data_IF_921986103435
#
_entry.id   IF_921986103435
#
_cell.length_a   1.000
_cell.length_b   1.000
_cell.length_c   1.000
_cell.angle_alpha   90.00
_cell.angle_beta   90.00
_cell.angle_gamma   90.00
#
_symmetry.space_group_name_H-M   'P 1'
#
loop_
_entity.id
_entity.type
_entity.pdbx_description
1 polymer ?
#
# COMPACT_ATOMS: atom_id res chain seq x y z
N UNK A 1 -22.33 -34.55 -5.67
CA UNK A 1 -20.63 -34.20 -6.27
C UNK A 1 -21.07 -32.84 -6.46
N UNK A 2 -20.44 -31.55 -5.48
CA UNK A 2 -20.32 -30.46 -6.04
C UNK A 2 -18.94 -30.11 -5.90
N UNK A 3 -18.64 -29.96 -7.39
CA UNK A 3 -17.58 -29.11 -7.56
C UNK A 3 -16.85 -28.20 -6.80
N UNK A 4 -15.76 -27.85 -6.43
CA UNK A 4 -14.95 -26.90 -5.40
C UNK A 4 -14.78 -26.20 -6.54
N UNK A 5 -14.78 -25.02 -6.17
CA UNK A 5 -14.86 -23.92 -7.34
C UNK A 5 -13.29 -23.35 -7.12
N UNK A 6 -12.23 -23.30 -8.07
CA UNK A 6 -10.63 -23.14 -7.78
C UNK A 6 -10.13 -21.67 -7.70
N UNK A 7 -11.52 -20.86 -7.31
CA UNK A 7 -11.76 -19.42 -6.88
C UNK A 7 -10.80 -19.23 -5.22
N UNK A 8 -11.44 -20.65 -4.73
CA UNK A 8 -10.85 -20.31 -3.09
C UNK A 8 -9.43 -20.70 -2.58
N UNK A 9 -8.41 -21.23 -4.03
CA UNK A 9 -7.54 -21.71 -3.35
C UNK A 9 -6.25 -20.77 -3.28
N UNK A 10 -6.18 -19.39 -3.98
CA UNK A 10 -5.30 -18.28 -4.15
C UNK A 10 -5.28 -17.39 -2.33
N UNK A 11 -6.90 -17.52 -2.02
CA UNK A 11 -7.44 -17.05 -1.30
C UNK A 11 -6.95 -17.69 0.11
N UNK A 12 -7.14 -19.29 -0.25
CA UNK A 12 -6.82 -19.85 1.14
C UNK A 12 -5.04 -20.44 1.76
N UNK A 13 -4.77 -19.21 0.68
CA UNK A 13 -2.91 -19.48 1.24
C UNK A 13 -2.47 -18.16 1.97
N UNK A 14 -3.68 -17.02 1.83
CA UNK A 14 -3.55 -15.93 2.77
C UNK A 14 -3.73 -16.55 4.11
N UNK A 15 -4.77 -17.39 4.33
CA UNK A 15 -5.37 -17.74 5.76
C UNK A 15 -4.11 -18.80 6.43
N UNK A 16 -3.21 -19.28 5.77
CA UNK A 16 -2.69 -20.81 6.52
C UNK A 16 -0.81 -20.19 7.36
N UNK A 17 -0.49 -19.34 7.25
CA UNK A 17 0.65 -19.39 8.10
C UNK A 17 0.04 -18.68 9.51
N UNK A 18 1.13 -19.17 10.99
CA UNK A 18 0.88 -18.86 11.97
C UNK A 18 2.04 -17.92 12.69
N UNK A 19 1.15 -17.09 13.38
CA UNK A 19 2.49 -16.34 14.38
C UNK A 19 3.30 -14.89 13.71
N UNK A 20 2.20 -13.99 14.07
CA UNK A 20 2.71 -12.53 13.97
C UNK A 20 2.17 -12.06 15.19
N UNK A 21 2.87 -10.74 16.21
CA UNK A 21 2.10 -9.81 17.10
C UNK A 21 1.30 -8.87 16.35
N UNK A 22 0.62 -8.64 15.10
CA UNK A 22 0.26 -7.64 14.76
C UNK A 22 -1.12 -7.63 14.96
N UNK A 23 -1.74 -8.40 16.13
CA UNK A 23 -3.17 -7.64 16.86
C UNK A 23 -2.69 -6.63 17.47
N UNK A 24 -1.82 -5.59 17.69
CA UNK A 24 -2.03 -4.56 17.97
C UNK A 24 -2.15 -3.45 17.67
N UNK A 25 -2.32 -3.45 16.22
CA UNK A 25 -2.86 -2.75 15.17
C UNK A 25 -4.23 -2.12 15.63
N UNK A 26 -5.24 -2.73 16.84
CA UNK A 26 -6.60 -2.19 16.77
C UNK A 26 -7.19 -2.19 18.66
N UNK A 27 -6.23 -2.44 19.33
CA UNK A 27 -6.40 -3.45 20.64
C UNK A 27 -5.54 -2.28 21.46
N UNK A 28 -6.17 -0.96 22.35
CA UNK A 28 -5.56 -0.27 23.14
C UNK A 28 -6.53 0.01 24.19
N UNK A 29 -6.46 -1.14 25.21
CA UNK A 29 -6.74 -1.27 26.66
C UNK A 29 -6.33 -0.18 27.30
N UNK A 30 -6.63 0.49 27.78
CA UNK A 30 -6.41 2.08 28.20
C UNK A 30 -5.17 1.58 29.28
N UNK A 31 -4.11 1.89 29.07
CA UNK A 31 -3.41 2.54 30.45
C UNK A 31 -3.56 3.48 30.60
N UNK A 32 -3.06 4.17 31.92
CA UNK A 32 -3.03 5.96 32.24
C UNK A 32 -1.81 6.29 32.19
N UNK A 33 -1.64 7.53 31.30
CA UNK A 33 -0.26 7.87 30.89
C UNK A 33 0.59 8.59 32.06
N UNK A 34 1.21 8.36 32.18
CA UNK A 34 2.79 9.32 32.97
C UNK A 34 2.85 10.38 32.33
N UNK A 35 3.38 11.77 32.99
CA UNK A 35 3.31 12.72 31.80
C UNK A 35 4.77 12.81 31.29
N UNK A 36 4.36 13.14 30.08
CA UNK A 36 5.71 13.66 29.59
C UNK A 36 6.03 15.09 29.25
N UNK A 37 7.05 15.84 29.71
CA UNK A 37 7.45 17.30 29.56
C UNK A 37 7.67 17.41 28.35
N UNK A 38 6.97 18.90 27.49
CA UNK A 38 7.22 19.22 26.09
C UNK A 38 8.99 19.51 25.36
N UNK A 39 9.31 18.82 24.44
CA UNK A 39 10.37 19.33 24.40
C UNK A 39 9.90 20.42 22.69
N UNK A 40 10.57 21.71 23.00
CA UNK A 40 10.32 23.04 22.49
C UNK A 40 10.68 22.82 20.94
N UNK A 41 10.44 22.87 19.85
CA UNK A 41 11.79 22.80 18.89
C UNK A 41 10.50 24.12 18.15
N UNK A 42 11.77 25.31 18.46
CA UNK A 42 11.67 26.50 17.51
C UNK A 42 13.14 27.02 17.74
N UNK A 43 14.17 27.05 17.13
CA UNK A 43 15.29 27.80 15.94
C UNK A 43 15.94 27.41 14.76
N UNK A 44 15.78 28.37 14.07
CA UNK A 44 15.89 28.99 13.50
C UNK A 44 16.28 28.95 11.85
N UNK A 45 15.85 29.39 10.31
CA UNK A 45 16.74 29.38 8.89
C UNK A 45 16.18 29.23 8.11
N UNK A 46 15.77 30.02 7.33
CA UNK A 46 15.28 29.42 5.91
C UNK A 46 16.09 29.24 4.87
N UNK A 47 15.76 28.06 4.06
CA UNK A 47 16.04 27.92 2.21
C UNK A 47 14.45 27.86 2.06
N UNK A 48 13.91 28.87 0.89
CA UNK A 48 13.46 28.82 0.11
C UNK A 48 13.43 27.75 -0.87
N UNK A 49 12.24 26.96 -1.28
CA UNK A 49 12.10 25.36 -2.15
C UNK A 49 12.27 25.81 -3.39
N UNK A 50 11.81 27.07 -4.07
CA UNK A 50 11.64 27.42 -5.58
C UNK A 50 13.20 27.53 -6.17
N UNK A 51 13.39 26.70 -7.17
CA UNK A 51 14.49 26.41 -7.74
C UNK A 51 14.77 25.32 -8.81
N UNK A 52 13.61 25.45 -9.47
CA UNK A 52 13.71 24.15 -10.36
C UNK A 52 14.53 23.89 -11.95
N UNK A 53 14.24 22.56 -12.70
CA UNK A 53 15.04 22.21 -13.87
C UNK A 53 14.13 21.14 -14.58
N UNK A 54 13.68 21.24 -15.72
CA UNK A 54 12.61 20.33 -16.20
C UNK A 54 13.86 19.53 -16.95
N UNK A 55 14.01 18.05 -17.12
CA UNK A 55 15.04 17.43 -17.71
C UNK A 55 14.10 16.69 -19.31
N UNK A 56 14.87 16.52 -20.33
CA UNK A 56 14.28 16.32 -21.90
C UNK A 56 13.70 14.33 -22.40
N UNK A 57 12.71 14.50 -22.39
CA UNK A 57 12.39 12.92 -22.68
C UNK A 57 12.89 12.43 -23.93
N UNK A 58 13.45 11.25 -23.75
CA UNK A 58 14.00 10.80 -25.24
C UNK A 58 13.23 9.18 -25.49
N UNK A 59 12.24 9.16 -26.51
CA UNK A 59 11.27 8.10 -26.53
C UNK A 59 12.60 6.67 -26.99
N UNK A 60 11.49 5.48 -26.81
CA UNK A 60 11.91 4.39 -27.23
C UNK A 60 10.52 3.22 -27.73
N UNK A 61 11.05 2.55 -28.61
CA UNK A 61 10.13 1.64 -29.66
C UNK A 61 10.26 0.94 -28.61
N UNK A 62 8.40 -0.17 -29.08
CA UNK A 62 7.88 -1.17 -28.72
C UNK A 62 8.25 -2.74 -29.03
N UNK A 63 8.59 -3.27 -28.45
CA UNK A 63 8.69 -4.58 -27.81
C UNK A 63 7.51 -5.56 -27.02
N UNK A 64 6.91 -6.47 -26.89
CA UNK A 64 5.75 -7.11 -25.94
C UNK A 64 6.22 -7.38 -25.04
N UNK A 65 6.63 -6.92 -23.47
CA UNK A 65 7.08 -7.30 -22.42
C UNK A 65 5.29 -6.98 -21.77
N UNK A 66 5.32 -7.69 -21.11
CA UNK A 66 3.97 -7.39 -19.90
C UNK A 66 3.96 -5.58 -19.61
N UNK A 67 3.18 -5.03 -19.63
CA UNK A 67 3.20 -3.56 -19.58
C UNK A 67 3.97 -3.21 -18.21
N UNK A 68 5.31 -2.60 -18.75
CA UNK A 68 5.87 -2.46 -17.51
C UNK A 68 5.05 -1.33 -16.23
N UNK A 69 4.93 -1.43 -15.77
CA UNK A 69 4.30 -0.92 -14.39
C UNK A 69 5.24 0.44 -14.08
N UNK A 70 4.86 1.29 -14.58
CA UNK A 70 5.29 3.18 -13.77
C UNK A 70 5.60 2.74 -12.42
N UNK A 71 6.32 3.38 -11.56
CA UNK A 71 6.22 3.89 -9.93
C UNK A 71 4.86 4.04 -9.53
N UNK A 72 4.23 4.96 -10.08
CA UNK A 72 2.70 5.64 -9.41
C UNK A 72 2.24 4.32 -10.21
N UNK A 73 1.97 3.50 -10.95
CA UNK A 73 1.19 1.99 -11.43
C UNK A 73 1.29 1.40 -10.31
N UNK A 74 2.55 1.08 -9.75
CA UNK A 74 2.99 0.17 -8.62
C UNK A 74 2.16 0.43 -7.42
N UNK A 75 2.48 1.87 -7.22
CA UNK A 75 2.11 2.59 -6.23
C UNK A 75 0.28 2.22 -6.10
N UNK A 76 -0.42 2.41 -7.10
CA UNK A 76 -1.70 1.80 -7.31
C UNK A 76 -2.00 0.52 -7.47
N UNK A 77 -1.24 -0.40 -7.51
CA UNK A 77 -1.26 -2.10 -7.44
C UNK A 77 -1.52 -2.40 -6.08
N UNK A 78 -0.30 -1.70 -5.29
CA UNK A 78 -0.48 -1.96 -4.15
C UNK A 78 -1.77 -1.43 -3.65
N UNK A 79 -2.22 -0.60 -3.50
CA UNK A 79 -3.03 -0.01 -3.33
C UNK A 79 -4.79 -0.64 -3.15
N UNK A 80 -5.17 -1.43 -4.72
CA UNK A 80 -5.74 -2.38 -4.79
C UNK A 80 -5.57 -3.29 -4.70
N UNK A 81 -4.33 -3.80 -4.21
CA UNK A 81 -3.81 -5.37 -4.08
C UNK A 81 -4.61 -5.38 -2.46
N UNK A 82 -4.23 -4.31 -1.50
CA UNK A 82 -4.67 -4.48 -0.48
C UNK A 82 -6.29 -4.41 -0.54
N UNK A 83 -6.81 -3.82 -1.49
CA UNK A 83 -8.56 -3.15 -1.26
C UNK A 83 -9.42 -4.89 -1.82
N UNK A 84 -8.73 -5.48 -2.50
CA UNK A 84 -9.14 -6.93 -3.29
C UNK A 84 -9.05 -7.84 -2.18
N UNK A 85 -7.91 -8.23 -1.23
CA UNK A 85 -7.14 -8.90 -0.50
C UNK A 85 -8.31 -9.59 0.21
N UNK A 86 -9.43 -9.35 1.00
CA UNK A 86 -10.78 -10.18 1.14
C UNK A 86 -11.74 -10.37 -0.18
N UNK A 87 -11.58 -10.46 -1.01
CA UNK A 87 -12.43 -10.64 -2.20
C UNK A 87 -13.44 -9.78 -2.20
N UNK A 88 -13.69 -8.67 -1.22
CA UNK A 88 -14.53 -7.64 -1.29
C UNK A 88 -13.98 -6.45 -1.29
N UNK A 89 -13.96 -5.68 -2.21
CA UNK A 89 -13.27 -4.19 -2.48
C UNK A 89 -14.39 -3.77 -2.13
N UNK A 90 -14.30 -2.38 -0.76
CA UNK A 90 -15.20 -1.72 -0.55
C UNK A 90 -15.20 -0.68 -0.72
N UNK A 91 -16.78 0.74 -0.99
CA UNK A 91 -16.49 1.88 -1.56
C UNK A 91 -15.60 2.67 -0.71
N UNK A 92 -15.51 2.53 0.72
CA UNK A 92 -14.36 3.31 1.23
C UNK A 92 -12.87 3.31 0.97
N UNK A 93 -12.81 1.85 0.15
CA UNK A 93 -11.46 1.55 0.16
C UNK A 93 -10.93 2.42 -1.17
N UNK A 94 -12.01 2.14 -2.16
CA UNK A 94 -12.07 3.04 -3.89
C UNK A 94 -11.86 4.46 -3.40
N UNK A 95 -12.24 4.78 -2.46
CA UNK A 95 -12.37 6.47 -1.70
C UNK A 95 -11.56 6.68 -1.56
N UNK A 96 -10.39 5.86 -0.88
CA UNK A 96 -9.14 6.00 0.16
C UNK A 96 -8.23 6.25 -1.12
N UNK A 97 -8.65 5.32 -2.31
CA UNK A 97 -7.69 5.23 -3.43
C UNK A 97 -7.44 6.08 -4.26
N UNK A 98 -8.99 7.00 -4.35
CA UNK A 98 -9.12 8.11 -5.25
C UNK A 98 -8.28 9.82 -4.26
N UNK A 99 -8.70 9.26 -3.32
CA UNK A 99 -8.38 10.60 -2.56
C UNK A 99 -6.47 10.89 -2.25
N UNK A 100 -5.80 9.68 -1.81
CA UNK A 100 -4.55 9.50 -2.03
C UNK A 100 -3.94 9.52 -3.23
N UNK A 101 -4.37 9.09 -4.76
CA UNK A 101 -4.04 9.36 -6.10
C UNK A 101 -3.92 10.61 -6.52
N UNK A 102 -5.41 11.57 -5.94
CA UNK A 102 -5.68 12.91 -6.50
C UNK A 102 -4.88 13.83 -5.28
N UNK A 103 -3.85 13.61 -4.46
CA UNK A 103 -3.12 14.43 -3.07
C UNK A 103 -2.08 14.24 -2.69
N UNK A 104 -1.61 13.37 -3.24
CA UNK A 104 -0.40 13.02 -2.53
C UNK A 104 0.90 13.51 -4.37
N UNK A 105 1.66 13.82 -3.52
CA UNK A 105 2.57 14.89 -4.81
C UNK A 105 3.38 13.57 -5.88
N UNK A 106 3.68 12.56 -5.27
CA UNK A 106 3.99 11.24 -6.58
C UNK A 106 3.36 11.42 -7.25
N UNK A 107 1.84 11.38 -7.04
CA UNK A 107 0.54 11.35 -8.43
C UNK A 107 0.77 12.49 -9.24
N UNK A 108 0.95 13.91 -9.04
CA UNK A 108 0.72 14.94 -9.68
C UNK A 108 0.68 14.91 -11.11
N UNK A 109 1.18 14.43 -11.70
CA UNK A 109 1.20 13.95 -13.21
C UNK A 109 0.90 12.66 -13.91
N UNK A 110 0.11 11.78 -12.54
CA UNK A 110 -0.62 10.36 -13.06
C UNK A 110 -1.75 10.73 -13.59
N UNK A 111 -2.27 9.88 -14.41
CA UNK A 111 -3.21 10.04 -15.68
C UNK A 111 -4.15 8.75 -14.86
N UNK A 112 -5.29 9.29 -14.63
CA UNK A 112 -6.24 8.68 -13.61
C UNK A 112 -7.16 7.40 -14.63
N UNK A 113 -6.73 7.17 -15.56
CA UNK A 113 -7.36 6.57 -16.65
C UNK A 113 -6.69 5.49 -16.52
N UNK A 114 -5.35 5.70 -15.68
CA UNK A 114 -4.57 3.95 -15.47
C UNK A 114 -4.96 3.50 -14.47
N UNK A 115 -5.74 3.40 -13.21
CA UNK A 115 -5.95 2.83 -11.99
C UNK A 115 -7.00 1.72 -13.00
N UNK A 116 -8.08 2.00 -13.83
CA UNK A 116 -8.77 0.41 -14.62
C UNK A 116 -7.68 -0.40 -15.33
N UNK A 117 -6.96 -0.29 -15.83
CA UNK A 117 -6.16 -1.40 -16.13
C UNK A 117 -5.12 -1.69 -15.53
N UNK A 118 -4.63 -1.23 -14.67
CA UNK A 118 -3.75 -1.46 -13.14
C UNK A 118 -4.68 -1.87 -12.21
N UNK A 119 -6.07 -2.05 -11.71
CA UNK A 119 -6.81 -3.35 -11.20
C UNK A 119 -6.90 -4.21 -11.95
N UNK A 120 -6.87 -4.41 -13.29
CA UNK A 120 -7.13 -5.60 -14.38
C UNK A 120 -5.97 -6.53 -13.81
N UNK A 121 -4.79 -5.90 -14.23
CA UNK A 121 -3.73 -6.33 -13.44
C UNK A 121 -3.84 -7.29 -12.45
N UNK A 122 -4.03 -6.46 -11.71
CA UNK A 122 -3.64 -6.78 -10.28
C UNK A 122 -4.69 -7.97 -10.07
N UNK A 123 -6.17 -8.50 -10.44
CA UNK A 123 -7.07 -9.08 -10.83
C UNK A 123 -6.78 -10.18 -11.06
N UNK A 124 -6.35 -10.31 -12.40
CA UNK A 124 -5.68 -10.98 -13.53
C UNK A 124 -4.42 -11.87 -12.30
N UNK A 125 -3.39 -11.31 -11.65
CA UNK A 125 -2.65 -11.93 -11.26
C UNK A 125 -3.14 -12.81 -10.11
N UNK A 126 -3.85 -12.33 -9.23
CA UNK A 126 -4.88 -12.72 -7.92
C UNK A 126 -5.65 -14.31 -8.52
N UNK A 127 -5.95 -14.66 -9.80
CA UNK A 127 -6.23 -15.70 -10.28
C UNK A 127 -5.28 -16.73 -10.56
N UNK A 128 -4.18 -16.45 -10.76
CA UNK A 128 -3.05 -17.15 -11.04
C UNK A 128 -2.24 -18.16 -9.57
N UNK A 129 -1.58 -19.10 -9.79
CA UNK A 129 -0.84 -20.05 -9.00
C UNK A 129 0.27 -18.96 -8.84
N UNK A 130 0.59 -18.59 -7.59
CA UNK A 130 1.80 -17.89 -6.99
C UNK A 130 1.48 -16.55 -8.00
N UNK A 131 0.73 -16.07 -8.30
CA UNK A 131 0.21 -14.60 -8.48
C UNK A 131 0.51 -13.54 -7.63
N UNK A 132 0.43 -13.59 -5.85
CA UNK A 132 1.19 -12.71 -5.16
C UNK A 132 2.82 -12.75 -5.52
N UNK A 133 3.84 -13.69 -5.77
CA UNK A 133 4.90 -13.30 -5.84
C UNK A 133 5.68 -12.80 -7.37
N UNK A 134 4.50 -12.76 -8.41
CA UNK A 134 4.39 -11.73 -9.72
C UNK A 134 4.02 -10.53 -9.58
N UNK A 135 2.92 -10.37 -8.58
CA UNK A 135 2.87 -9.22 -8.46
C UNK A 135 3.64 -8.14 -7.48
N UNK A 136 4.74 -9.07 -6.76
CA UNK A 136 5.81 -8.43 -6.08
C UNK A 136 6.91 -8.09 -6.98
N UNK A 137 7.04 -8.97 -7.39
CA UNK A 137 7.92 -9.34 -8.58
C UNK A 137 7.75 -7.72 -9.71
N UNK A 138 6.69 -7.55 -9.99
CA UNK A 138 6.51 -6.55 -10.93
C UNK A 138 6.50 -4.64 -10.26
N UNK A 139 6.44 -5.02 -8.82
CA UNK A 139 6.43 -4.11 -8.42
C UNK A 139 8.14 -3.45 -7.72
N UNK A 140 8.53 -4.77 -7.08
CA UNK A 140 9.82 -4.38 -7.36
C UNK A 140 10.62 -4.01 -8.40
N UNK A 141 10.16 -4.59 -9.66
CA UNK A 141 10.85 -3.81 -10.92
C UNK A 141 10.72 -2.62 -11.40
N UNK A 142 9.51 -1.87 -11.00
CA UNK A 142 9.06 -0.65 -10.91
C UNK A 142 8.87 0.06 -10.04
N UNK A 143 9.53 0.10 -8.88
CA UNK A 143 9.87 0.97 -7.34
C UNK A 143 11.27 1.17 -7.40
N UNK A 144 11.47 2.25 -7.14
CA UNK A 144 12.90 2.87 -7.07
C UNK A 144 12.55 2.49 -5.01
N UNK A 145 13.53 1.93 -4.59
CA UNK A 145 13.82 1.56 -2.88
C UNK A 145 13.51 2.82 -2.36
N UNK A 146 13.74 4.10 -2.53
CA UNK A 146 13.40 5.17 -1.63
C UNK A 146 11.74 5.52 -1.46
N UNK A 147 10.95 5.10 -2.12
CA UNK A 147 9.66 4.62 -2.20
C UNK A 147 9.29 3.64 -1.76
N UNK A 148 9.90 2.55 -1.50
CA UNK A 148 9.56 1.19 -0.46
C UNK A 148 8.32 1.68 1.00
N UNK A 149 8.73 2.68 1.93
CA UNK A 149 7.82 3.44 2.82
C UNK A 149 6.91 4.27 2.28
N UNK A 150 6.84 4.89 0.72
CA UNK A 150 5.76 5.70 0.82
C UNK A 150 4.41 4.14 0.06
N UNK A 151 4.91 3.26 -0.32
CA UNK A 151 4.46 2.00 -0.87
C UNK A 151 3.46 1.48 0.23
N UNK A 152 4.09 0.91 1.11
CA UNK A 152 3.99 0.87 2.52
C UNK A 152 2.71 1.88 3.19
N UNK A 153 2.88 3.06 3.55
CA UNK A 153 2.38 3.75 4.00
C UNK A 153 0.72 3.83 3.41
N UNK A 154 0.92 4.23 1.74
CA UNK A 154 -0.37 4.34 1.60
C UNK A 154 -0.87 2.47 1.14
N UNK A 155 -0.68 1.61 1.42
CA UNK A 155 -1.20 0.57 1.48
C UNK A 155 -1.71 0.54 3.07
N UNK A 156 -1.14 0.81 4.24
CA UNK A 156 -1.72 1.07 5.49
C UNK A 156 -2.93 1.93 5.58
N UNK A 157 -2.69 3.19 4.93
CA UNK A 157 -3.87 4.31 4.77
C UNK A 157 -4.85 3.47 4.14
N UNK A 158 -5.01 2.77 2.70
CA UNK A 158 -6.08 1.77 2.12
C UNK A 158 -6.78 1.13 3.48
N UNK A 159 -6.30 0.42 3.76
CA UNK A 159 -6.19 -1.03 4.86
C UNK A 159 -7.25 -0.15 6.07
N UNK A 160 -6.90 1.20 6.27
CA UNK A 160 -7.39 1.64 7.54
C UNK A 160 -8.85 2.60 7.06
N UNK A 161 -9.16 2.38 5.64
CA UNK A 161 -10.13 3.51 5.35
C UNK A 161 -10.96 3.43 6.28
N UNK A 162 -11.77 2.14 6.71
CA UNK A 162 -13.30 1.97 6.99
C UNK A 162 -12.74 2.18 8.79
N UNK A 163 -11.95 1.88 8.90
CA UNK A 163 -11.35 1.57 10.32
C UNK A 163 -12.02 0.79 11.17
N UNK A 164 -11.71 -0.78 10.32
CA UNK A 164 -11.38 -1.96 10.75
C UNK A 164 -10.34 -2.58 9.90
N UNK A 165 -9.80 -3.72 10.20
CA UNK A 165 -8.90 -4.08 9.46
C UNK A 165 -9.45 -5.26 9.53
N UNK A 166 -9.25 -6.40 8.69
CA UNK A 166 -9.32 -8.02 8.75
C UNK A 166 -8.34 -8.29 8.56
N UNK A 167 -8.41 -10.02 8.64
CA UNK A 167 -7.18 -10.80 9.00
C UNK A 167 -6.52 -10.98 7.39
N UNK A 168 -7.33 -11.05 6.53
CA UNK A 168 -6.66 -10.59 4.98
C UNK A 168 -5.91 -9.61 4.70
N UNK A 169 -6.38 -8.49 4.83
CA UNK A 169 -5.56 -6.79 5.07
C UNK A 169 -4.02 -7.18 5.45
N UNK A 170 -4.03 -7.39 6.47
CA UNK A 170 -3.33 -7.78 8.00
C UNK A 170 -1.98 -8.40 7.31
N UNK A 171 -2.42 -9.58 6.71
CA UNK A 171 -1.38 -10.49 6.21
C UNK A 171 -0.54 -10.18 4.94
N UNK A 172 -1.52 -9.21 3.73
CA UNK A 172 -1.11 -8.58 2.76
C UNK A 172 -0.33 -7.57 3.18
N UNK A 173 -0.04 -7.42 4.15
CA UNK A 173 0.73 -6.08 4.96
C UNK A 173 1.53 -6.30 5.28
N UNK A 174 1.68 -7.63 5.99
CA UNK A 174 3.32 -8.35 6.66
C UNK A 174 3.90 -8.61 5.04
N UNK A 175 3.35 -9.51 3.87
CA UNK A 175 3.88 -9.67 2.91
C UNK A 175 4.31 -8.62 2.56
N UNK A 176 3.39 -7.36 2.33
CA UNK A 176 4.37 -5.71 1.67
C UNK A 176 5.44 -5.17 2.25
N UNK A 177 5.75 -5.35 4.00
CA UNK A 177 6.52 -5.16 4.42
C UNK A 177 7.73 -5.98 4.30
N UNK A 178 7.85 -7.60 4.23
CA UNK A 178 8.70 -7.98 3.86
C UNK A 178 9.04 -8.11 2.79
N UNK A 179 8.63 -8.13 1.81
CA UNK A 179 8.77 -8.02 0.11
C UNK A 179 9.80 -6.63 -0.39
N UNK A 180 9.00 -5.59 0.52
CA UNK A 180 9.94 -3.97 0.67
C UNK A 180 10.66 -4.05 1.53
N UNK A 181 11.27 -5.02 2.31
CA UNK A 181 12.56 -5.06 3.23
C UNK A 181 11.94 -4.17 4.42
N UNK A 182 10.82 -3.43 5.05
CA UNK A 182 10.83 -2.24 5.72
C UNK A 182 11.50 -2.69 6.98
N UNK A 183 12.08 -1.89 7.82
CA UNK A 183 12.38 -2.12 9.15
C UNK A 183 11.44 -1.97 9.86
N UNK A 184 11.81 -2.64 11.02
CA UNK A 184 10.18 -2.98 11.68
C UNK A 184 10.19 -1.19 12.29
N UNK A 185 10.98 -0.85 12.89
CA UNK A 185 10.63 0.29 13.49
C UNK A 185 9.95 1.45 12.62
N UNK A 186 10.34 1.67 11.54
CA UNK A 186 9.68 2.64 10.16
C UNK A 186 7.95 1.87 9.88
N UNK A 187 8.16 0.48 9.71
CA UNK A 187 7.02 0.15 9.82
C UNK A 187 5.78 0.90 11.20
N UNK A 188 6.30 -0.14 12.14
CA UNK A 188 5.65 0.73 13.25
C UNK A 188 5.32 2.24 13.51
N UNK A 189 6.09 3.11 13.38
CA UNK A 189 6.30 4.28 12.90
C UNK A 189 4.78 4.64 11.79
N UNK A 190 4.86 4.07 10.27
CA UNK A 190 3.69 4.26 9.54
C UNK A 190 2.42 3.58 10.11
N UNK A 191 1.97 2.88 10.70
CA UNK A 191 0.95 1.91 11.00
C UNK A 191 0.36 2.88 11.79
N UNK A 192 1.48 3.25 13.08
CA UNK A 192 0.82 4.24 14.35
C UNK A 192 0.30 5.46 13.70
N UNK A 193 0.75 6.12 12.36
CA UNK A 193 0.95 7.19 11.63
C UNK A 193 -0.79 7.06 11.25
N UNK A 194 -0.92 5.98 10.55
CA UNK A 194 -1.94 5.58 9.50
C UNK A 194 -3.61 5.46 10.73
N UNK A 195 -3.02 4.83 11.65
CA UNK A 195 -3.54 4.43 12.64
C UNK A 195 -4.64 6.42 13.40
N UNK A 196 -3.54 7.11 13.44
CA UNK A 196 -3.85 8.35 14.17
C UNK A 196 -4.66 9.14 13.19
N UNK A 197 -4.59 9.15 12.01
CA UNK A 197 -5.11 9.53 10.71
C UNK A 197 -7.15 8.90 10.36
N UNK A 198 -7.17 7.52 10.97
CA UNK A 198 -8.45 7.00 11.07
C UNK A 198 -8.95 6.52 11.83
N UNK A 199 -8.64 7.09 13.30
CA UNK A 199 -9.32 7.45 14.61
C UNK A 199 -10.58 8.38 14.23
N UNK A 200 -11.65 7.64 14.69
CA UNK A 200 -13.52 8.14 14.43
C UNK A 200 -13.54 9.15 16.10
N UNK A 201 -13.89 10.14 16.46
CA UNK A 201 -14.64 10.69 17.36
C UNK A 201 -15.62 10.20 18.08
#
# INVERSE_FOLDING_TARGET
>A
MRRASSKGQAFEFIAASRRADIGAFLIVERRPHASATPVSYCRGGRASIFCGRTAPRKGRSVTQTPPALTPQDALVAIMIAVSASDEQVRTSDLMAIQRIVGHLPIFDSYDSDRIGPVAQIVFDLFEEDEGLDALFGLIRDALEERLFETAYAIACDVAAADGTLGQAELRLLEEIRHELQIDRLHAAAIERGARARHLRA
#
